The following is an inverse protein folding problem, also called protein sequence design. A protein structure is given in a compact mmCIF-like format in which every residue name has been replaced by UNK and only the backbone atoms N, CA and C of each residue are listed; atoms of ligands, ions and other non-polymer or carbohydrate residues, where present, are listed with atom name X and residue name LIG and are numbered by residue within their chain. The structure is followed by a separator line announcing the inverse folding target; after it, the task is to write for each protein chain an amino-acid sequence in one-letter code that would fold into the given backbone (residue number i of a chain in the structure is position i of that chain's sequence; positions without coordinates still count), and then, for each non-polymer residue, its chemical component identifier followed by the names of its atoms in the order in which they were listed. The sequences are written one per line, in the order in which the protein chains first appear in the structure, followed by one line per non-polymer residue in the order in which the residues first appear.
data_IF_445239209176
#
_entry.id   IF_445239209176
#
_cell.length_a   1.000
_cell.length_b   1.000
_cell.length_c   1.000
_cell.angle_alpha   90.00
_cell.angle_beta   90.00
_cell.angle_gamma   90.00
#
_symmetry.space_group_name_H-M   'P 1'
#
loop_
_entity.id
_entity.type
_entity.pdbx_description
1 polymer ?
#
# COMPACT_ATOMS: atom_id res chain seq x y z
N UNK A 1 -4.53 -53.27 46.77
CA UNK A 1 -3.70 -51.35 46.17
C UNK A 1 -3.18 -51.84 44.70
N UNK A 2 -3.20 -52.81 44.69
CA UNK A 2 -2.20 -53.02 42.90
C UNK A 2 -2.96 -53.29 41.88
N UNK A 3 -4.09 -53.22 41.98
CA UNK A 3 -5.81 -53.74 41.23
C UNK A 3 -6.17 -52.17 39.97
N UNK A 4 -5.95 -50.69 41.28
CA UNK A 4 -6.38 -49.96 40.39
C UNK A 4 -5.23 -48.88 39.63
N UNK A 5 -4.17 -49.29 39.96
CA UNK A 5 -2.55 -48.50 39.46
C UNK A 5 -2.50 -49.01 37.76
N UNK A 6 -2.83 -50.27 37.37
CA UNK A 6 -2.36 -50.91 36.18
C UNK A 6 -3.63 -50.44 34.96
N UNK A 7 -5.30 -50.26 35.68
CA UNK A 7 -6.21 -49.50 34.86
C UNK A 7 -6.33 -47.81 34.36
N UNK A 8 -5.42 -47.49 35.13
CA UNK A 8 -5.26 -45.54 35.22
C UNK A 8 -3.99 -45.49 33.99
N UNK A 9 -2.70 -46.53 34.17
CA UNK A 9 -1.97 -46.38 32.90
C UNK A 9 -2.06 -47.33 31.72
N UNK A 10 -3.19 -47.99 31.69
CA UNK A 10 -3.85 -48.27 30.46
C UNK A 10 -4.58 -47.03 29.43
N UNK A 11 -5.38 -46.63 30.50
CA UNK A 11 -6.13 -45.86 30.21
C UNK A 11 -5.43 -44.08 29.09
N UNK A 12 -4.35 -44.17 29.78
CA UNK A 12 -3.61 -42.97 29.51
C UNK A 12 -2.18 -42.88 27.80
N UNK A 13 -2.13 -45.00 27.91
CA UNK A 13 -1.40 -44.83 27.20
C UNK A 13 -2.38 -45.61 25.97
N UNK A 14 -3.32 -45.78 25.81
CA UNK A 14 -4.61 -45.74 24.87
C UNK A 14 -4.86 -44.35 24.33
N UNK A 15 -5.01 -43.67 25.17
CA UNK A 15 -5.03 -41.73 24.73
C UNK A 15 -4.23 -41.27 24.07
N UNK A 16 -3.06 -41.21 24.31
CA UNK A 16 -1.50 -41.09 23.52
C UNK A 16 -1.60 -41.88 22.50
N UNK A 17 -1.63 -43.42 22.32
CA UNK A 17 -1.48 -43.62 20.74
C UNK A 17 -2.88 -43.73 20.01
N UNK A 18 -4.15 -42.99 20.33
CA UNK A 18 -4.95 -42.41 19.90
C UNK A 18 -4.59 -41.19 19.00
N UNK A 19 -3.99 -40.51 19.78
CA UNK A 19 -3.43 -39.29 19.14
C UNK A 19 -2.42 -38.73 18.27
N UNK A 20 -1.67 -39.95 18.21
CA UNK A 20 -0.57 -40.15 17.54
C UNK A 20 -1.33 -40.71 15.98
N UNK A 21 -2.16 -41.43 15.68
CA UNK A 21 -2.69 -42.27 14.65
C UNK A 21 -3.80 -41.46 13.95
N UNK A 22 -4.21 -40.25 14.77
CA UNK A 22 -5.18 -38.62 14.29
C UNK A 22 -4.40 -37.82 13.85
N UNK A 23 -2.93 -37.26 14.20
CA UNK A 23 -2.27 -36.64 13.58
C UNK A 23 -1.54 -36.96 12.40
N UNK A 24 -1.25 -38.22 12.16
CA UNK A 24 -0.45 -39.02 10.99
C UNK A 24 -1.54 -38.90 9.97
N UNK A 25 -2.68 -39.70 10.57
CA UNK A 25 -4.09 -39.61 9.45
C UNK A 25 -4.40 -38.16 8.50
N UNK A 26 -4.04 -36.85 9.79
CA UNK A 26 -4.49 -35.96 9.71
C UNK A 26 -3.34 -35.47 8.26
N UNK A 27 -2.08 -35.57 8.55
CA UNK A 27 -0.93 -34.99 7.43
C UNK A 27 -1.13 -35.79 6.36
N UNK A 28 -1.50 -36.96 6.65
CA UNK A 28 -1.99 -38.16 5.03
C UNK A 28 -2.93 -37.13 3.94
N UNK A 29 -3.68 -36.67 4.59
CA UNK A 29 -4.98 -36.05 4.41
C UNK A 29 -4.85 -34.72 3.48
N UNK A 30 -3.80 -34.27 4.65
CA UNK A 30 -3.39 -32.58 4.34
C UNK A 30 -2.12 -32.35 2.83
N UNK A 31 -1.44 -33.68 3.03
CA UNK A 31 -0.49 -34.19 1.86
C UNK A 31 -1.46 -34.32 0.52
N UNK A 32 -2.73 -35.24 0.74
CA UNK A 32 -3.45 -35.52 -0.36
C UNK A 32 -4.08 -34.25 -0.99
N UNK A 33 -5.14 -33.53 -0.38
CA UNK A 33 -5.21 -32.04 -0.11
C UNK A 33 -4.34 -31.25 -1.05
N UNK A 34 -3.09 -30.61 -0.89
CA UNK A 34 -2.21 -30.07 -1.25
C UNK A 34 -1.60 -30.66 -2.42
N UNK A 35 -1.66 -31.79 -3.07
CA UNK A 35 -1.52 -32.36 -4.21
C UNK A 35 -2.74 -32.66 -5.21
N UNK A 36 -4.20 -32.00 -5.02
CA UNK A 36 -5.16 -31.74 -5.44
C UNK A 36 -5.22 -33.89 -5.81
N UNK A 37 -5.16 -34.84 -4.82
CA UNK A 37 -5.22 -36.43 -4.55
C UNK A 37 -6.65 -36.49 -3.91
N UNK A 38 -7.48 -36.32 -4.42
CA UNK A 38 -8.87 -35.80 -3.98
C UNK A 38 -9.28 -37.64 -3.30
N UNK A 39 -8.99 -38.27 -4.08
CA UNK A 39 -9.31 -40.02 -3.68
C UNK A 39 -8.48 -40.36 -2.58
N UNK A 40 -7.21 -40.15 -2.05
CA UNK A 40 -6.23 -39.80 -1.48
C UNK A 40 -6.63 -39.39 0.15
N UNK A 41 -7.47 -38.05 -0.41
CA UNK A 41 -8.06 -37.08 0.69
C UNK A 41 -9.10 -37.98 1.55
N UNK A 42 -10.09 -38.63 -0.07
CA UNK A 42 -11.27 -39.36 0.58
C UNK A 42 -11.53 -40.48 1.52
N UNK A 43 -10.04 -40.68 1.11
CA UNK A 43 -9.35 -42.50 1.72
C UNK A 43 -8.78 -41.64 3.18
N UNK A 44 -7.75 -40.82 3.35
CA UNK A 44 -7.69 -40.42 4.68
C UNK A 44 -9.06 -40.05 6.01
N UNK A 45 -9.57 -39.38 4.92
CA UNK A 45 -10.71 -38.32 5.89
C UNK A 45 -11.77 -40.08 6.18
N UNK A 46 -12.01 -40.94 6.15
CA UNK A 46 -12.86 -41.64 6.40
C UNK A 46 -12.47 -42.71 8.01
N UNK A 47 -10.47 -42.14 7.97
CA UNK A 47 -9.80 -42.64 9.39
C UNK A 47 -9.82 -41.61 10.00
N UNK A 48 -10.40 -40.20 10.04
CA UNK A 48 -10.35 -39.01 10.51
C UNK A 48 -11.45 -38.86 11.41
N UNK A 49 -11.64 -38.39 12.74
CA UNK A 49 -13.09 -38.05 13.10
C UNK A 49 -13.44 -36.69 12.70
N UNK A 50 -14.73 -37.22 12.45
CA UNK A 50 -15.19 -35.59 12.30
C UNK A 50 -15.21 -34.43 12.72
N UNK A 51 -15.18 -34.75 14.17
CA UNK A 51 -14.25 -33.68 15.35
C UNK A 51 -13.33 -32.84 15.12
N UNK A 52 -12.13 -33.55 13.85
CA UNK A 52 -10.88 -33.27 14.21
C UNK A 52 -10.53 -31.54 13.81
N UNK A 53 -10.02 -31.03 15.27
CA UNK A 53 -10.02 -29.66 15.35
C UNK A 53 -9.23 -28.83 13.69
N UNK A 54 -8.46 -29.50 12.78
CA UNK A 54 -8.07 -29.27 11.92
C UNK A 54 -9.19 -29.33 10.95
N UNK A 55 -9.93 -29.83 10.94
CA UNK A 55 -11.04 -30.31 9.52
C UNK A 55 -11.24 -29.12 8.65
N UNK A 56 -11.18 -28.03 9.14
CA UNK A 56 -11.34 -27.00 8.18
C UNK A 56 -10.08 -26.76 7.58
N UNK A 57 -9.06 -26.83 7.62
CA UNK A 57 -7.72 -26.63 6.18
C UNK A 57 -7.86 -28.04 5.22
N UNK A 58 -9.00 -29.21 5.66
CA UNK A 58 -8.94 -30.24 4.23
C UNK A 58 -10.04 -29.56 3.67
N UNK A 59 -11.22 -28.88 4.62
CA UNK A 59 -12.32 -28.11 3.69
C UNK A 59 -11.95 -27.03 2.91
N UNK A 60 -11.14 -26.44 3.37
CA UNK A 60 -10.39 -25.06 2.81
C UNK A 60 -9.57 -25.30 1.02
N UNK A 61 -8.92 -26.87 1.15
CA UNK A 61 -8.45 -27.12 -0.18
C UNK A 61 -9.36 -27.66 -0.78
N UNK A 62 -10.79 -28.45 -0.57
CA UNK A 62 -11.74 -28.57 -1.01
C UNK A 62 -12.32 -27.14 -2.24
N UNK A 63 -12.55 -26.61 -1.38
CA UNK A 63 -13.52 -25.28 -1.85
C UNK A 63 -12.46 -24.20 -2.85
N UNK A 64 -10.76 -24.03 -2.15
CA UNK A 64 -10.31 -23.44 -3.10
C UNK A 64 -10.30 -24.06 -4.56
N UNK A 65 -9.87 -25.30 -4.82
CA UNK A 65 -9.81 -26.34 -5.94
C UNK A 65 -11.08 -26.15 -6.85
N UNK A 66 -12.33 -26.22 -6.50
CA UNK A 66 -13.20 -25.84 -6.94
C UNK A 66 -13.74 -24.33 -7.89
N UNK A 67 -13.11 -23.58 -7.27
CA UNK A 67 -12.70 -21.97 -7.91
C UNK A 67 -12.70 -22.25 -9.28
N UNK A 68 -13.49 -21.58 -10.27
CA UNK A 68 -14.27 -20.45 -9.42
C UNK A 68 -15.51 -20.79 -9.89
N UNK A 69 -15.67 -22.52 -9.65
CA UNK A 69 -16.95 -23.34 -9.99
C UNK A 69 -18.03 -22.85 -8.81
N UNK A 70 -17.01 -22.99 -7.95
CA UNK A 70 -18.06 -22.94 -6.60
C UNK A 70 -18.64 -21.68 -6.19
N UNK A 71 -20.07 -22.12 -5.74
CA UNK A 71 -20.73 -20.91 -5.67
C UNK A 71 -20.99 -20.63 -4.11
N UNK A 72 -20.99 -18.73 -4.39
CA UNK A 72 -20.52 -17.73 -3.27
C UNK A 72 -20.92 -18.36 -1.78
N UNK A 73 -22.07 -18.94 -2.04
CA UNK A 73 -23.14 -19.37 -0.67
C UNK A 73 -22.36 -20.13 -0.05
N UNK A 74 -21.26 -21.03 -0.84
CA UNK A 74 -20.08 -22.32 0.07
C UNK A 74 -19.32 -21.74 1.24
N UNK A 75 -18.60 -20.41 0.13
CA UNK A 75 -17.82 -19.80 0.96
C UNK A 75 -18.16 -19.19 2.18
N UNK A 76 -19.83 -18.45 2.04
CA UNK A 76 -20.36 -17.97 2.91
C UNK A 76 -20.41 -18.74 4.05
N UNK A 77 -20.93 -20.16 3.99
CA UNK A 77 -21.42 -20.62 4.93
C UNK A 77 -19.97 -21.51 5.48
N UNK A 78 -18.97 -21.75 4.93
CA UNK A 78 -17.42 -22.04 5.19
C UNK A 78 -17.05 -21.39 6.58
N UNK A 79 -17.19 -19.77 6.12
CA UNK A 79 -17.19 -18.82 7.38
C UNK A 79 -18.03 -18.61 8.50
N UNK A 80 -19.33 -18.84 7.99
CA UNK A 80 -20.63 -19.57 9.18
C UNK A 80 -20.01 -20.64 10.24
N UNK A 81 -19.21 -21.54 9.63
CA UNK A 81 -18.76 -22.94 10.18
C UNK A 81 -17.75 -23.05 11.11
N UNK A 82 -16.37 -22.02 10.44
CA UNK A 82 -15.35 -21.73 11.33
C UNK A 82 -15.25 -20.37 11.55
N UNK A 83 -15.74 -19.36 12.39
CA UNK A 83 -15.90 -18.15 12.95
C UNK A 83 -14.08 -17.88 13.20
N UNK A 84 -13.56 -18.93 14.12
CA UNK A 84 -12.44 -18.80 15.06
C UNK A 84 -11.24 -19.25 14.08
N UNK A 85 -11.54 -19.38 12.68
CA UNK A 85 -10.27 -19.48 12.22
C UNK A 85 -9.71 -18.62 11.06
N UNK A 86 -8.78 -18.37 10.95
CA UNK A 86 -8.17 -17.21 9.96
C UNK A 86 -8.67 -17.71 8.53
N UNK A 87 -9.22 -19.04 7.91
CA UNK A 87 -9.18 -19.92 6.85
C UNK A 87 -10.46 -19.22 6.14
N UNK A 88 -11.69 -18.58 6.67
CA UNK A 88 -12.62 -18.18 6.11
C UNK A 88 -12.03 -16.67 5.15
N UNK A 89 -11.56 -15.65 5.58
CA UNK A 89 -11.12 -14.77 5.03
C UNK A 89 -9.82 -15.22 3.99
N UNK A 90 -9.15 -16.22 4.25
CA UNK A 90 -8.73 -16.66 2.98
C UNK A 90 -9.26 -17.06 1.96
N UNK A 91 -9.91 -17.42 2.11
CA UNK A 91 -10.89 -18.26 0.89
C UNK A 91 -12.04 -17.30 0.47
N UNK A 92 -12.30 -16.14 1.21
CA UNK A 92 -12.90 -15.24 0.19
C UNK A 92 -12.16 -14.47 -0.68
N UNK A 93 -11.16 -14.00 -0.17
CA UNK A 93 -10.00 -14.06 -1.13
C UNK A 93 -9.64 -14.32 -2.34
N UNK A 94 -9.36 -15.56 -2.06
CA UNK A 94 -9.74 -16.49 -3.18
C UNK A 94 -10.53 -16.72 -4.41
N UNK A 95 -11.65 -16.77 -3.48
CA UNK A 95 -13.05 -16.40 -4.30
C UNK A 95 -13.19 -15.39 -4.90
N UNK A 96 -13.58 -14.19 -4.56
CA UNK A 96 -12.98 -12.91 -4.92
C UNK A 96 -12.09 -13.00 -6.32
N UNK A 97 -10.83 -13.24 -6.06
CA UNK A 97 -10.18 -13.04 -7.38
C UNK A 97 -10.50 -14.41 -8.42
N UNK A 98 -10.89 -15.43 -8.01
CA UNK A 98 -11.19 -15.92 -9.07
C UNK A 98 -12.58 -15.73 -9.72
N UNK A 99 -13.72 -15.38 -9.15
CA UNK A 99 -14.95 -14.53 -9.63
C UNK A 99 -14.76 -13.39 -10.40
N UNK A 100 -14.08 -12.81 -10.28
CA UNK A 100 -13.47 -11.68 -10.86
C UNK A 100 -12.53 -11.52 -12.14
N UNK A 101 -11.57 -13.24 -12.53
CA UNK A 101 -11.05 -13.39 -13.69
C UNK A 101 -12.20 -13.82 -14.45
N UNK A 102 -12.95 -14.25 -13.92
CA UNK A 102 -14.27 -15.04 -14.74
C UNK A 102 -15.26 -13.43 -15.34
N UNK A 103 -15.52 -12.61 -14.62
CA UNK A 103 -15.99 -11.93 -14.60
C UNK A 103 -17.46 -11.97 -13.84
N UNK A 104 -17.01 -12.81 -13.46
CA UNK A 104 -18.43 -13.06 -12.57
C UNK A 104 -18.80 -11.95 -11.22
N UNK A 105 -19.13 -11.03 -11.44
CA UNK A 105 -19.12 -10.00 -10.74
C UNK A 105 -20.23 -9.81 -9.65
N UNK A 106 -21.09 -10.01 -9.76
CA UNK A 106 -22.53 -10.75 -8.94
C UNK A 106 -22.04 -11.84 -7.79
N UNK A 107 -21.11 -12.29 -8.18
CA UNK A 107 -20.52 -13.16 -7.47
C UNK A 107 -19.74 -13.01 -6.14
N UNK A 108 -18.57 -12.11 -6.66
CA UNK A 108 -18.06 -11.09 -6.19
C UNK A 108 -18.57 -9.85 -5.09
N UNK A 109 -19.61 -9.49 -5.27
CA UNK A 109 -20.54 -9.18 -4.28
C UNK A 109 -21.17 -9.81 -2.79
N UNK A 110 -21.11 -10.94 -3.40
CA UNK A 110 -21.90 -12.20 -2.38
C UNK A 110 -21.23 -12.79 -0.95
N UNK A 111 -19.33 -12.63 -1.71
CA UNK A 111 -18.58 -13.55 -0.83
C UNK A 111 -17.92 -12.25 -0.17
N UNK A 112 -18.44 -10.97 -0.57
CA UNK A 112 -17.87 -9.77 0.53
C UNK A 112 -19.08 -8.55 0.26
N UNK A 113 -19.45 -8.10 1.38
CA UNK A 113 -20.66 -7.10 1.94
C UNK A 113 -19.99 -5.48 2.08
N UNK A 114 -18.46 -5.74 2.01
CA UNK A 114 -17.75 -4.62 2.38
C UNK A 114 -16.29 -4.26 1.64
N UNK A 115 -16.03 -3.43 1.07
CA UNK A 115 -14.63 -3.07 1.00
C UNK A 115 -13.45 -4.19 1.36
N UNK A 116 -12.49 -4.96 1.00
CA UNK A 116 -12.03 -5.63 1.71
C UNK A 116 -10.41 -5.13 1.73
N UNK A 117 -9.51 -5.59 2.24
CA UNK A 117 -8.46 -5.32 2.79
C UNK A 117 -6.89 -5.35 1.20
N UNK A 118 -6.30 -4.66 0.97
CA UNK A 118 -5.59 -4.38 -0.07
C UNK A 118 -5.74 -3.84 -0.82
N UNK A 119 -5.02 -3.59 -2.00
CA UNK A 119 -5.57 -2.81 -3.14
C UNK A 119 -6.05 -3.62 -4.36
N UNK A 120 -5.10 -4.95 -4.88
CA UNK A 120 -6.07 -5.53 -5.58
C UNK A 120 -7.17 -5.95 -5.67
N UNK A 121 -7.46 -6.42 -4.45
CA UNK A 121 -8.65 -6.73 -3.91
C UNK A 121 -9.78 -5.55 -4.07
N UNK A 122 -9.08 -4.56 -3.76
CA UNK A 122 -10.71 -3.09 -3.85
C UNK A 122 -10.74 -3.15 -5.29
N UNK A 123 -9.44 -3.18 -6.21
CA UNK A 123 -9.92 -2.82 -7.20
C UNK A 123 -11.18 -4.20 -7.73
N UNK A 124 -10.87 -5.50 -7.30
CA UNK A 124 -11.93 -5.97 -8.26
C UNK A 124 -13.17 -5.82 -7.49
N UNK A 125 -13.34 -5.51 -6.09
CA UNK A 125 -14.75 -4.82 -5.45
C UNK A 125 -15.00 -4.10 -6.02
N UNK A 126 -14.49 -2.57 -6.05
CA UNK A 126 -14.90 -1.70 -6.48
C UNK A 126 -15.41 -1.82 -8.46
N UNK A 127 -14.78 -2.90 -9.12
CA UNK A 127 -15.20 -3.27 -10.23
C UNK A 127 -16.23 -3.56 -10.55
N UNK A 128 -16.87 -5.15 -9.78
CA UNK A 128 -17.70 -5.47 -9.50
C UNK A 128 -18.74 -4.70 -9.11
N UNK A 129 -18.80 -3.80 -8.26
CA UNK A 129 -20.19 -2.88 -7.85
C UNK A 129 -20.10 -2.05 -9.22
N UNK A 130 -19.09 -1.45 -9.90
CA UNK A 130 -19.41 -0.75 -10.94
C UNK A 130 -20.25 -1.30 -12.13
N UNK A 131 -19.52 -2.59 -12.39
CA UNK A 131 -20.34 -3.63 -13.49
C UNK A 131 -21.46 -4.00 -13.18
N UNK A 132 -22.11 -4.10 -11.94
CA UNK A 132 -23.36 -4.06 -11.64
C UNK A 132 -23.97 -2.46 -10.94
N UNK A 133 -23.35 -1.35 -11.85
CA UNK A 133 -24.06 -0.55 -12.43
C UNK A 133 -24.44 0.36 -11.00
N UNK A 134 -23.42 0.45 -10.19
CA UNK A 134 -23.02 1.48 -9.02
C UNK A 134 -21.74 2.24 -9.87
N UNK A 135 -22.53 3.18 -9.68
CA UNK A 135 -21.15 4.34 -10.41
C UNK A 135 -20.84 5.69 -9.22
N UNK A 136 -21.52 5.11 -7.93
CA UNK A 136 -21.16 5.99 -6.66
C UNK A 136 -19.66 5.41 -6.46
N UNK A 137 -18.88 4.21 -6.66
CA UNK A 137 -17.59 3.84 -6.62
C UNK A 137 -16.67 4.51 -6.79
N UNK A 138 -16.70 5.79 -8.04
CA UNK A 138 -15.84 6.67 -8.43
C UNK A 138 -15.19 7.83 -7.73
N UNK A 139 -15.56 8.24 -6.34
CA UNK A 139 -14.36 8.99 -5.57
C UNK A 139 -13.52 7.66 -5.02
N UNK A 140 -13.86 6.73 -5.09
CA UNK A 140 -13.12 5.52 -4.13
C UNK A 140 -11.98 5.04 -4.92
N UNK A 141 -12.62 4.83 -6.33
CA UNK A 141 -11.36 4.91 -7.52
C UNK A 141 -10.49 6.04 -7.70
N UNK A 142 -10.98 7.56 -7.15
CA UNK A 142 -10.00 8.37 -7.85
C UNK A 142 -9.13 8.66 -6.91
N UNK A 143 -9.64 7.82 -4.88
CA UNK A 143 -8.52 7.69 -4.20
C UNK A 143 -7.43 6.63 -4.87
N UNK A 144 -7.78 5.65 -5.24
CA UNK A 144 -6.98 4.40 -5.64
C UNK A 144 -6.07 5.30 -6.51
N UNK A 145 -6.45 5.57 -7.21
CA UNK A 145 -5.35 6.24 -8.02
C UNK A 145 -4.36 7.25 -7.23
N UNK A 146 -4.69 8.32 -6.68
CA UNK A 146 -4.13 9.59 -5.99
C UNK A 146 -2.30 8.35 -5.36
N UNK A 147 -1.93 7.63 -5.74
CA UNK A 147 -0.55 7.21 -5.49
C UNK A 147 1.03 7.58 -6.36
N UNK A 148 1.77 7.52 -5.73
CA UNK A 148 2.99 7.52 -6.38
C UNK A 148 3.53 6.18 -6.59
N UNK A 149 3.25 4.98 -6.15
CA UNK A 149 3.35 3.85 -6.69
C UNK A 149 2.78 3.28 -8.04
N UNK A 150 2.72 2.32 -8.49
CA UNK A 150 2.37 1.59 -9.67
C UNK A 150 1.03 1.06 -9.11
N UNK A 151 0.01 1.15 -9.25
CA UNK A 151 -1.13 0.12 -9.10
C UNK A 151 -1.45 -1.36 -9.35
N UNK A 152 -2.19 -2.45 -9.17
CA UNK A 152 -2.12 -4.15 -9.28
C UNK A 152 -2.76 -3.73 -10.53
N UNK A 153 -2.79 -4.37 -11.53
CA UNK A 153 -3.30 -4.32 -13.23
C UNK A 153 -5.35 -4.71 -13.17
N UNK A 154 -5.17 -5.63 -11.88
CA UNK A 154 -6.74 -5.77 -11.63
C UNK A 154 -7.30 -3.81 -11.67
N UNK A 155 -6.70 -2.94 -11.18
CA UNK A 155 -7.07 -1.63 -11.20
C UNK A 155 -7.50 -0.69 -12.12
N UNK A 156 -6.56 -1.04 -13.55
CA UNK A 156 -6.54 -0.88 -14.81
C UNK A 156 -8.07 -0.04 -15.69
N UNK A 157 -8.94 -1.55 -15.11
CA UNK A 157 -10.09 -0.96 -15.93
C UNK A 157 -10.99 -0.17 -15.12
N UNK A 158 -11.10 0.26 -14.04
CA UNK A 158 -11.70 0.97 -13.17
C UNK A 158 -10.96 2.20 -13.26
N UNK A 159 -9.35 2.50 -13.35
CA UNK A 159 -9.03 3.59 -13.68
C UNK A 159 -9.63 4.10 -15.26
N UNK A 160 -9.24 3.35 -16.45
CA UNK A 160 -10.14 3.72 -17.59
C UNK A 160 -12.17 4.04 -17.58
N UNK A 161 -12.62 3.43 -16.68
CA UNK A 161 -13.94 3.76 -16.50
C UNK A 161 -13.79 5.17 -15.56
N UNK A 162 -13.43 5.37 -15.11
CA UNK A 162 -12.98 7.26 -14.17
C UNK A 162 -12.68 7.90 -15.06
N UNK A 163 -11.76 7.92 -16.22
CA UNK A 163 -11.10 8.66 -16.89
C UNK A 163 -12.33 8.89 -18.17
N UNK A 164 -13.06 7.89 -18.73
CA UNK A 164 -14.06 7.61 -19.57
C UNK A 164 -15.14 8.77 -18.94
N UNK A 165 -15.42 8.88 -17.30
CA UNK A 165 -16.51 9.42 -16.64
C UNK A 165 -16.18 11.07 -15.98
N UNK A 166 -14.22 11.43 -16.67
CA UNK A 166 -13.93 12.80 -16.31
C UNK A 166 -13.91 12.31 -15.08
N UNK A 167 -13.49 12.05 -14.29
CA UNK A 167 -13.06 11.46 -12.76
C UNK A 167 -11.89 11.78 -12.31
N UNK A 168 -10.96 11.22 -13.52
CA UNK A 168 -9.74 11.40 -13.77
C UNK A 168 -9.32 12.31 -15.16
N UNK A 169 -8.48 12.98 -15.02
CA UNK A 169 -8.72 14.35 -16.00
C UNK A 169 -6.66 14.85 -15.82
N UNK A 170 -6.73 15.44 -16.30
CA UNK A 170 -5.35 15.86 -16.79
C UNK A 170 -4.69 16.43 -14.73
N UNK A 171 -5.80 17.14 -14.27
CA UNK A 171 -5.65 17.20 -12.97
C UNK A 171 -4.82 16.09 -12.36
N UNK A 172 -5.92 14.72 -11.77
CA UNK A 172 -6.05 13.85 -11.39
C UNK A 172 -4.48 13.12 -11.47
N UNK A 173 -4.27 13.19 -12.94
CA UNK A 173 -3.05 12.67 -13.75
C UNK A 173 -1.70 13.31 -13.11
N UNK A 174 -1.90 14.56 -13.41
CA UNK A 174 -0.62 15.91 -12.77
C UNK A 174 -0.48 15.16 -10.98
N UNK A 175 -1.11 15.48 -10.28
CA UNK A 175 -1.21 14.94 -8.84
C UNK A 175 -0.61 14.15 -8.17
N UNK A 176 -0.74 12.68 -9.35
CA UNK A 176 -0.49 11.50 -9.59
C UNK A 176 1.22 11.79 -9.74
N UNK A 177 1.53 12.62 -10.75
CA UNK A 177 2.50 12.44 -11.70
C UNK A 177 3.64 13.02 -10.09
N UNK A 178 3.25 14.18 -9.78
CA UNK A 178 3.99 14.36 -8.24
C UNK A 178 4.35 13.65 -7.16
N UNK A 179 3.19 12.60 -6.86
CA UNK A 179 3.35 11.56 -5.98
C UNK A 179 4.41 10.49 -6.44
N UNK A 180 4.45 10.09 -7.94
CA UNK A 180 5.38 9.51 -8.50
C UNK A 180 7.03 10.01 -8.39
N UNK A 181 7.17 11.62 -8.42
CA UNK A 181 8.67 12.25 -8.52
C UNK A 181 9.29 12.03 -7.27
N UNK A 182 7.75 12.30 -5.91
CA UNK A 182 8.85 12.31 -4.38
C UNK A 182 8.99 10.46 -4.24
N UNK A 183 8.16 9.84 -4.75
CA UNK A 183 8.56 8.30 -4.46
C UNK A 183 9.33 7.89 -5.66
N UNK A 184 10.13 8.82 -6.20
CA UNK A 184 11.16 8.29 -7.53
C UNK A 184 10.52 7.26 -8.13
N UNK A 185 9.53 7.41 -8.59
CA UNK A 185 9.07 5.98 -9.44
C UNK A 185 9.11 6.64 -10.71
N UNK A 186 10.63 6.63 -11.17
CA UNK A 186 10.28 7.00 -12.98
C UNK A 186 9.75 6.76 -13.92
N UNK A 187 9.68 5.09 -13.92
CA UNK A 187 9.03 4.12 -15.16
C UNK A 187 7.11 4.64 -14.62
N UNK A 188 6.70 4.97 -13.30
CA UNK A 188 5.44 5.40 -13.22
C UNK A 188 4.82 6.91 -14.07
N UNK A 189 6.12 7.94 -13.48
CA UNK A 189 6.60 8.99 -13.97
C UNK A 189 6.22 8.74 -15.77
N UNK A 190 6.89 8.18 -16.17
CA UNK A 190 7.09 8.67 -17.51
C UNK A 190 5.76 7.89 -18.57
N UNK A 191 5.50 6.99 -17.71
CA UNK A 191 3.92 6.63 -18.01
C UNK A 191 3.38 7.88 -18.12
N UNK A 192 2.56 8.70 -16.39
CA UNK A 192 1.87 9.61 -16.58
C UNK A 192 2.24 10.48 -17.35
N UNK A 193 3.10 10.95 -17.85
CA UNK A 193 3.74 12.07 -18.59
C UNK A 193 3.61 12.03 -20.10
N UNK A 194 3.03 10.79 -20.59
CA UNK A 194 2.56 10.37 -21.55
C UNK A 194 1.38 10.20 -22.27
N UNK A 195 0.51 10.54 -20.36
CA UNK A 195 -0.98 10.65 -20.81
C UNK A 195 -1.63 12.27 -20.60
N UNK A 196 -0.13 13.20 -20.22
CA UNK A 196 -0.82 14.80 -20.53
C UNK A 196 -0.59 15.06 -21.79
N UNK A 197 -1.51 16.23 -22.20
CA UNK A 197 -1.21 16.76 -23.50
C UNK A 197 -0.62 18.42 -23.29
N UNK A 198 -0.43 19.37 -24.50
CA UNK A 198 -0.19 20.33 -24.49
C UNK A 198 0.96 21.02 -23.65
N UNK A 199 0.24 21.59 -22.66
CA UNK A 199 1.59 22.46 -22.21
C UNK A 199 1.80 21.81 -20.24
N UNK A 200 1.28 20.63 -20.20
CA UNK A 200 1.23 19.79 -18.91
C UNK A 200 2.02 18.79 -19.56
N UNK A 201 1.91 18.64 -20.65
CA UNK A 201 3.40 17.07 -21.58
C UNK A 201 4.32 18.05 -21.45
N UNK A 202 4.56 18.72 -21.32
CA UNK A 202 5.60 19.86 -21.45
C UNK A 202 6.23 19.67 -19.68
N UNK A 203 5.04 19.88 -19.29
CA UNK A 203 5.36 20.28 -17.62
C UNK A 203 5.88 18.81 -17.16
N UNK A 204 5.29 17.77 -17.65
CA UNK A 204 5.81 16.44 -17.53
C UNK A 204 6.85 15.51 -17.60
N UNK A 205 7.12 16.07 -18.64
CA UNK A 205 8.69 16.13 -19.50
C UNK A 205 9.88 16.80 -18.30
N UNK A 206 9.59 17.75 -17.71
CA UNK A 206 10.46 18.79 -17.40
C UNK A 206 10.47 18.09 -15.52
N UNK A 207 9.36 17.22 -15.48
CA UNK A 207 9.48 16.87 -14.10
C UNK A 207 10.61 15.74 -13.93
N UNK A 208 10.28 15.02 -15.42
CA UNK A 208 11.14 13.73 -15.27
C UNK A 208 12.41 14.34 -15.42
N UNK A 209 13.23 15.62 -16.34
CA UNK A 209 14.35 16.04 -15.95
C UNK A 209 14.90 16.48 -14.61
N UNK A 210 14.27 17.04 -14.00
CA UNK A 210 14.53 17.81 -12.80
C UNK A 210 14.27 16.83 -11.86
N UNK A 211 14.02 15.08 -11.57
CA UNK A 211 14.40 14.34 -11.04
C UNK A 211 15.88 13.69 -10.93
N UNK A 212 16.21 14.15 -12.45
CA UNK A 212 17.80 13.04 -12.81
C UNK A 212 18.35 14.72 -12.30
N UNK A 213 18.29 15.73 -12.56
CA UNK A 213 18.94 16.71 -12.56
C UNK A 213 18.24 17.81 -11.67
N UNK A 214 18.44 18.18 -10.64
CA UNK A 214 17.36 19.18 -10.14
C UNK A 214 17.86 20.52 -10.39
N UNK A 215 18.76 20.82 -10.52
CA UNK A 215 19.60 22.02 -10.98
C UNK A 215 19.08 22.50 -12.02
N UNK A 216 18.61 21.66 -13.06
CA UNK A 216 18.11 22.31 -13.72
C UNK A 216 16.53 23.31 -13.85
N UNK A 217 16.33 23.51 -12.34
CA UNK A 217 15.23 24.35 -12.17
C UNK A 217 15.62 25.83 -12.58
N UNK A 218 16.42 26.02 -13.22
CA UNK A 218 16.84 27.58 -13.80
C UNK A 218 16.56 27.44 -15.18
N UNK A 219 16.71 26.47 -15.51
CA UNK A 219 16.06 26.58 -17.52
C UNK A 219 14.89 26.34 -17.76
N UNK A 220 14.30 26.17 -16.77
CA UNK A 220 12.37 25.83 -16.93
C UNK A 220 12.01 26.55 -17.79
N UNK A 221 11.11 25.99 -19.39
CA UNK A 221 11.17 26.90 -20.49
C UNK A 221 9.73 27.64 -20.00
N UNK A 222 9.49 28.95 -21.28
CA UNK A 222 8.70 29.54 -21.08
C UNK A 222 7.04 29.18 -21.84
N UNK A 223 5.84 29.04 -21.58
CA UNK A 223 4.87 28.62 -21.90
C UNK A 223 4.63 27.31 -21.28
N UNK A 224 5.23 27.08 -20.35
CA UNK A 224 4.79 25.74 -18.48
C UNK A 224 3.84 27.30 -17.85
N UNK A 225 2.26 27.03 -17.65
CA UNK A 225 1.80 27.69 -17.08
C UNK A 225 2.15 28.06 -15.72
N UNK A 226 1.70 29.28 -14.88
CA UNK A 226 2.96 29.22 -13.67
C UNK A 226 2.14 28.33 -12.25
N UNK A 227 1.01 28.04 -12.49
CA UNK A 227 0.65 27.19 -11.34
C UNK A 227 1.86 25.63 -11.53
N UNK A 228 1.71 25.18 -12.98
CA UNK A 228 2.83 24.18 -12.80
C UNK A 228 4.01 24.22 -12.44
N UNK A 229 5.10 25.56 -13.18
CA UNK A 229 6.00 26.10 -12.76
C UNK A 229 6.63 26.59 -11.53
N UNK A 230 5.70 26.59 -10.61
CA UNK A 230 5.76 26.95 -9.06
C UNK A 230 5.62 25.14 -8.52
N UNK A 231 5.20 24.46 -9.02
CA UNK A 231 5.19 22.79 -8.73
C UNK A 231 6.34 22.29 -9.27
N UNK A 232 7.07 22.73 -10.20
CA UNK A 232 7.92 21.60 -10.51
C UNK A 232 9.13 22.55 -9.83
N UNK A 233 9.15 23.84 -9.33
CA UNK A 233 10.06 24.37 -8.98
C UNK A 233 10.42 23.99 -7.54
N UNK A 234 9.02 23.84 -6.66
CA UNK A 234 9.00 22.84 -5.30
C UNK A 234 9.64 22.22 -5.66
N UNK A 235 8.95 20.82 -6.40
CA UNK A 235 9.50 19.54 -6.81
C UNK A 235 11.28 19.52 -6.79
N UNK A 236 11.42 20.16 -8.03
CA UNK A 236 13.01 20.22 -7.79
C UNK A 236 14.27 20.82 -6.67
N UNK A 237 13.88 21.50 -5.62
CA UNK A 237 14.21 22.09 -4.55
C UNK A 237 13.74 21.20 -3.21
N UNK A 238 12.83 20.36 -3.30
CA UNK A 238 12.57 18.76 -2.63
C UNK A 238 13.63 17.72 -3.18
N UNK A 239 13.72 17.56 -4.45
CA UNK A 239 14.50 16.80 -5.12
C UNK A 239 16.27 17.18 -4.76
N UNK A 240 16.25 18.18 -4.69
CA UNK A 240 17.48 18.74 -4.33
C UNK A 240 18.04 18.68 -2.79
N UNK A 241 17.10 18.77 -1.77
CA UNK A 241 17.57 18.46 -0.40
C UNK A 241 17.87 17.22 -0.10
N UNK A 242 17.03 16.13 -1.52
CA UNK A 242 17.70 14.79 -0.83
C UNK A 242 19.18 14.71 -1.93
N UNK A 243 19.72 15.25 -2.50
CA UNK A 243 20.57 15.06 -2.86
C UNK A 243 22.04 15.81 -2.70
N UNK A 244 21.55 17.26 -2.78
CA UNK A 244 22.88 18.15 -1.92
C UNK A 244 21.81 18.73 -1.25
N UNK A 245 21.41 18.72 0.27
CA UNK A 245 21.09 19.71 1.15
C UNK A 245 21.42 21.05 1.50
N UNK A 246 22.88 21.69 1.22
CA UNK A 246 23.20 23.20 1.55
C UNK A 246 22.87 23.35 0.23
N UNK A 247 23.32 23.16 -1.08
CA UNK A 247 23.05 23.65 -2.15
C UNK A 247 21.27 24.01 -2.62
N UNK A 248 20.39 23.33 -2.02
CA UNK A 248 18.84 23.34 -1.80
C UNK A 248 18.52 24.17 -0.95
N UNK A 249 19.14 24.72 0.11
CA UNK A 249 18.93 25.83 0.71
C UNK A 249 19.79 27.31 0.17
N UNK A 250 20.54 27.06 -0.28
CA UNK A 250 21.13 28.15 -0.90
C UNK A 250 20.07 28.74 -1.81
N UNK A 251 20.07 27.83 -3.18
CA UNK A 251 18.82 28.14 -3.58
C UNK A 251 17.72 28.70 -3.61
N UNK A 252 16.79 27.86 -2.45
CA UNK A 252 15.82 28.57 -1.57
C UNK A 252 15.64 30.03 -1.22
N UNK A 253 16.88 29.77 -0.31
CA UNK A 253 16.89 31.42 0.29
C UNK A 253 17.30 32.31 -1.03
N UNK A 254 18.20 32.28 -2.17
CA UNK A 254 18.75 33.44 -2.74
C UNK A 254 17.86 33.71 -3.77
N UNK A 255 17.67 32.44 -4.43
CA UNK A 255 16.93 32.43 -6.11
C UNK A 255 15.40 32.26 -6.13
N UNK A 256 14.63 31.22 -5.42
CA UNK A 256 13.31 30.99 -5.40
C UNK A 256 11.97 31.90 -5.55
N UNK A 257 12.37 32.58 -5.18
CA UNK A 257 11.31 33.88 -5.30
C UNK A 257 11.68 34.75 -6.55
N UNK A 258 12.67 34.68 -7.09
CA UNK A 258 13.28 34.97 -8.65
C UNK A 258 13.52 34.26 -9.62
N UNK A 259 12.83 32.94 -9.46
CA UNK A 259 12.41 31.89 -10.17
C UNK A 259 11.10 31.86 -10.35
N UNK A 260 10.22 32.17 -9.32
CA UNK A 260 8.77 32.49 -9.48
C UNK A 260 8.19 32.16 -8.53
N UNK A 261 8.72 30.47 -7.60
CA UNK A 261 8.21 29.67 -6.70
C UNK A 261 7.69 30.85 -5.75
N UNK A 262 6.28 31.29 -5.31
CA UNK A 262 5.62 32.35 -4.62
C UNK A 262 4.67 31.90 -3.96
N UNK A 263 4.15 30.81 -4.22
CA UNK A 263 2.87 30.23 -3.45
C UNK A 263 3.53 29.75 -1.93
N UNK A 264 2.50 30.31 -0.97
CA UNK A 264 3.44 29.85 0.69
C UNK A 264 3.50 28.44 0.23
N UNK A 265 2.50 27.44 0.77
CA UNK A 265 2.52 26.13 0.56
C UNK A 265 3.36 25.70 -0.17
N UNK A 266 3.34 25.87 -1.39
CA UNK A 266 4.87 24.81 -2.25
C UNK A 266 6.28 25.33 -1.80
N UNK A 267 6.50 27.11 -1.42
CA UNK A 267 7.49 27.17 -0.71
C UNK A 267 7.92 26.62 0.52
N UNK A 268 6.80 26.26 1.94
CA UNK A 268 6.85 26.08 3.28
C UNK A 268 7.37 24.41 3.00
N UNK A 269 6.58 23.32 1.65
CA UNK A 269 6.62 22.22 1.32
C UNK A 269 8.26 21.94 0.64
N UNK A 270 8.85 22.93 -0.02
CA UNK A 270 10.24 22.33 -0.28
C UNK A 270 10.81 22.83 1.07
N UNK A 271 10.85 24.00 2.02
CA UNK A 271 11.84 24.50 3.53
C UNK A 271 11.67 23.19 4.17
N UNK A 272 10.39 22.55 4.01
CA UNK A 272 9.93 21.28 5.06
C UNK A 272 11.23 20.37 5.08
N UNK A 273 11.30 20.12 3.23
CA UNK A 273 12.04 18.76 2.93
C UNK A 273 14.04 19.16 3.24
N UNK A 274 13.98 20.65 2.98
CA UNK A 274 15.53 21.37 3.45
C UNK A 274 15.91 20.83 5.01
N UNK A 275 14.84 21.44 5.69
CA UNK A 275 14.89 21.65 7.15
C UNK A 275 14.94 19.91 7.54
N UNK A 276 14.25 19.04 6.93
CA UNK A 276 14.30 17.35 7.45
C UNK A 276 15.77 16.78 7.11
N UNK A 277 16.27 16.89 5.80
CA UNK A 277 17.17 16.48 5.64
C UNK A 277 18.60 17.03 6.42
N UNK A 278 18.17 18.55 6.94
CA UNK A 278 19.53 19.59 7.31
C UNK A 278 19.84 18.62 8.84
N UNK A 279 18.50 18.43 9.33
CA UNK A 279 17.84 17.78 10.88
C UNK A 279 19.15 16.30 10.33
N UNK A 280 18.39 14.84 9.90
CA UNK A 280 18.63 13.85 9.98
C UNK A 280 20.39 13.54 9.40
N UNK A 281 21.03 14.72 8.81
CA UNK A 281 22.33 14.42 8.37
C UNK A 281 22.86 15.21 9.29
N UNK A 282 22.39 16.04 10.15
CA UNK A 282 23.18 17.32 10.79
C UNK A 282 24.04 18.32 10.02
N UNK A 283 23.44 18.77 8.76
CA UNK A 283 24.37 20.10 8.35
C UNK A 283 24.42 21.01 9.05
N UNK A 284 25.83 20.90 9.47
CA UNK A 284 25.90 21.96 10.15
C UNK A 284 25.80 23.81 9.47
N UNK A 285 26.12 23.83 7.84
CA UNK A 285 26.03 24.82 6.99
C UNK A 285 25.14 25.42 6.77
N UNK A 286 23.65 24.64 7.40
CA UNK A 286 22.07 24.96 7.69
C UNK A 286 21.89 25.25 8.53
N UNK A 287 22.34 24.82 9.81
CA UNK A 287 21.84 25.08 11.21
C UNK A 287 21.05 26.24 11.44
N UNK A 288 21.73 27.93 11.42
CA UNK A 288 21.30 28.70 11.32
C UNK A 288 19.97 29.43 10.85
N UNK A 289 19.64 28.50 9.51
CA UNK A 289 18.67 28.80 9.32
C UNK A 289 17.65 28.01 9.40
N UNK A 290 17.80 26.40 9.60
CA UNK A 290 17.30 25.73 10.37
C UNK A 290 16.64 25.94 11.55
N UNK A 291 17.28 25.91 12.20
CA UNK A 291 16.43 26.66 13.55
C UNK A 291 15.88 27.89 13.75
N UNK A 292 15.88 28.77 12.82
CA UNK A 292 14.87 30.17 12.57
C UNK A 292 14.35 29.79 12.04
N UNK A 293 14.16 28.76 10.70
CA UNK A 293 12.67 28.43 10.76
C UNK A 293 11.80 27.25 11.69
N UNK A 294 12.65 26.32 12.06
CA UNK A 294 12.26 25.67 13.22
C UNK A 294 11.02 26.41 14.09
N UNK A 295 11.58 27.43 14.25
CA UNK A 295 11.38 28.23 15.93
C UNK A 295 9.45 28.70 14.91
N UNK A 296 9.32 28.53 13.58
CA UNK A 296 7.92 29.13 13.37
C UNK A 296 7.40 28.05 12.77
N UNK A 297 7.89 26.89 11.71
CA UNK A 297 7.57 26.32 11.46
C UNK A 297 7.48 25.19 11.27
N UNK A 298 8.02 24.45 11.92
CA UNK A 298 8.49 22.68 12.07
C UNK A 298 7.68 22.40 11.98
N UNK A 299 6.88 21.03 11.26
CA UNK A 299 6.31 19.95 11.64
C UNK A 299 7.11 19.19 13.19
N UNK A 300 6.10 18.58 13.87
CA UNK A 300 6.11 17.68 14.87
C UNK A 300 7.17 16.45 14.53
N UNK A 301 7.02 16.44 13.26
CA UNK A 301 8.29 15.14 13.30
C UNK A 301 9.47 15.56 12.81
N UNK A 302 9.81 16.64 12.42
CA UNK A 302 10.87 17.42 12.01
C UNK A 302 11.64 18.57 13.65
N UNK A 303 11.05 18.89 14.05
CA UNK A 303 11.06 19.28 15.56
C UNK A 303 11.68 17.94 17.09
N UNK A 304 10.93 17.03 16.92
CA UNK A 304 11.40 15.60 17.32
C UNK A 304 12.85 15.24 16.88
N UNK A 305 13.07 14.77 15.59
CA UNK A 305 14.21 14.82 14.70
C UNK A 305 15.12 15.47 15.55
N UNK A 306 15.05 16.78 15.14
CA UNK A 306 15.72 17.70 15.82
C UNK A 306 16.05 18.09 17.25
N UNK A 307 15.14 17.63 18.17
CA UNK A 307 15.88 17.53 19.57
C UNK A 307 16.60 15.84 19.60
N UNK A 308 16.12 14.93 18.86
CA UNK A 308 16.91 13.89 19.42
C UNK A 308 18.15 13.69 18.57
N UNK A 309 18.34 15.16 17.69
CA UNK A 309 19.86 15.32 17.23
C UNK A 309 20.60 16.52 18.16
N UNK A 310 20.07 16.77 18.74
CA UNK A 310 20.55 17.67 19.98
C UNK A 310 20.96 16.26 20.92
N UNK A 311 20.52 15.60 21.40
CA UNK A 311 20.62 14.56 22.21
C UNK A 311 21.80 14.19 21.71
N UNK A 312 22.31 13.60 20.71
CA UNK A 312 23.13 13.01 19.81
C UNK A 312 24.31 14.03 19.96
N UNK A 313 24.12 14.96 19.85
CA UNK A 313 25.62 16.53 19.90
C UNK A 313 25.65 16.64 20.78
N UNK A 314 25.11 16.02 22.25
CA UNK A 314 25.28 16.59 23.61
C UNK A 314 25.22 18.48 23.58
N UNK A 315 23.35 18.50 22.95
CA UNK A 315 23.49 19.95 23.27
C UNK A 315 22.43 20.20 23.95
N UNK A 316 22.72 20.35 25.34
CA UNK A 316 21.50 20.08 26.40
C UNK A 316 20.74 21.43 25.95
N UNK A 317 21.25 22.36 26.05
CA UNK A 317 20.85 24.13 25.83
C UNK A 317 19.95 24.18 25.05
N UNK A 318 20.01 23.87 23.64
CA UNK A 318 19.44 23.53 22.31
C UNK A 318 17.98 22.73 22.58
N UNK A 319 18.22 21.42 23.23
CA UNK A 319 16.96 20.22 23.57
C UNK A 319 16.28 21.56 24.45
N UNK A 320 16.30 22.12 25.17
CA UNK A 320 15.15 22.69 26.32
C UNK A 320 14.28 23.29 24.95
N UNK A 321 15.01 24.01 23.90
CA UNK A 321 14.35 24.91 22.84
C UNK A 321 13.28 24.01 22.19
N UNK A 322 13.69 22.73 21.79
CA UNK A 322 12.91 21.73 21.46
C UNK A 322 11.62 21.55 21.78
N UNK A 323 11.65 21.27 23.02
CA UNK A 323 10.96 20.50 23.76
C UNK A 323 10.13 21.47 25.02
N UNK A 324 10.13 22.35 24.73
CA UNK A 324 9.50 23.31 25.24
C UNK A 324 7.84 23.58 25.28
#
# INVERSE_FOLDING_TARGET
MVRSAVLAMGILVASLACADNSDSVFEEALHAARNDDWNGLAQAQKRLSDDHPLQAYLEFHRLRAALPDLSPQRVVEYGERYPDSPLPDDIRQHALVAYAKESLWRDVLKVYDRAPRGTELRCYYLRAQWENGDKGVLPQVRELWLSGSSRPSSCDPLFEAARDQGVIGEQEIWERLLLAFDQGATGLMSYLADMQSGADATAGEWLGRLHRDPERLRELPEGIGDERREQLLSAALRRLAYTDTVRARELFEQESANLGLKDPALRERAAERIAWYSTIRGIEENRQWLDGWLANNGSADTLDQRARRSVIEQRWDELRDWVA
#
